data_IF_834790894478
#
_entry.id   IF_834790894478
#
_cell.length_a   1.000
_cell.length_b   1.000
_cell.length_c   1.000
_cell.angle_alpha   90.00
_cell.angle_beta   90.00
_cell.angle_gamma   90.00
#
_symmetry.space_group_name_H-M   'P 1'
#
loop_
_entity.id
_entity.type
_entity.pdbx_description
1 polymer ?
#
# COMPACT_ATOMS: atom_id res chain seq x y z
N UNK A 1 21.63 29.50 28.37
CA UNK A 1 21.20 29.17 26.60
C UNK A 1 23.14 28.67 25.83
N UNK A 2 23.42 28.11 25.83
CA UNK A 2 24.71 27.62 25.15
C UNK A 2 24.61 28.24 24.00
N UNK A 3 25.79 29.42 23.42
CA UNK A 3 25.82 30.19 22.41
C UNK A 3 26.38 28.96 21.32
N UNK A 4 25.26 28.44 20.36
CA UNK A 4 25.47 27.57 19.18
C UNK A 4 24.13 26.74 18.70
N UNK A 5 23.33 26.62 19.89
CA UNK A 5 21.82 26.45 19.88
C UNK A 5 21.24 26.62 18.55
N UNK A 6 21.30 28.36 18.95
CA UNK A 6 20.10 29.00 17.81
C UNK A 6 20.55 28.77 16.02
N UNK A 7 21.68 29.27 15.96
CA UNK A 7 22.31 28.73 14.49
C UNK A 7 21.98 27.48 13.96
N UNK A 8 22.09 26.10 15.22
CA UNK A 8 21.70 24.99 14.34
C UNK A 8 20.37 24.45 14.27
N UNK A 9 19.58 25.12 15.28
CA UNK A 9 18.40 25.22 15.13
C UNK A 9 17.48 25.70 13.99
N UNK A 10 17.93 26.90 14.12
CA UNK A 10 17.36 27.74 12.85
C UNK A 10 17.99 27.02 11.31
N UNK A 11 19.46 26.02 11.11
CA UNK A 11 19.67 25.45 9.92
C UNK A 11 19.11 24.15 10.05
N UNK A 12 18.13 23.67 10.82
CA UNK A 12 17.39 22.51 10.83
C UNK A 12 15.96 22.80 10.40
N UNK A 13 15.62 24.12 11.10
CA UNK A 13 14.57 24.76 10.04
C UNK A 13 14.25 24.60 8.79
N UNK A 14 14.83 25.51 8.53
CA UNK A 14 15.53 26.11 7.25
C UNK A 14 15.14 24.63 6.14
N UNK A 15 16.29 23.51 6.95
CA UNK A 15 16.49 22.58 6.13
C UNK A 15 15.07 21.64 5.77
N UNK A 16 14.37 21.21 7.10
CA UNK A 16 13.15 20.91 6.73
C UNK A 16 11.78 21.47 6.66
N UNK A 17 11.99 22.77 5.94
CA UNK A 17 11.04 23.48 5.20
C UNK A 17 11.17 23.13 3.66
N UNK A 18 13.05 22.79 3.24
CA UNK A 18 13.28 22.74 1.96
C UNK A 18 13.85 21.17 1.48
N UNK A 19 13.69 20.43 2.72
CA UNK A 19 13.67 18.74 2.63
C UNK A 19 12.90 17.92 1.43
N UNK A 20 13.18 17.64 0.44
CA UNK A 20 12.70 16.30 0.02
C UNK A 20 13.55 15.32 -0.18
N UNK A 21 13.47 14.60 0.57
CA UNK A 21 13.78 13.40 0.88
C UNK A 21 13.64 12.62 -0.62
N UNK A 22 14.68 12.27 -1.29
CA UNK A 22 14.86 11.21 -1.79
C UNK A 22 14.41 9.79 -2.08
N UNK A 23 13.32 9.34 -2.50
CA UNK A 23 13.01 7.60 -1.66
C UNK A 23 13.66 6.56 -3.01
N UNK A 24 14.92 6.32 -2.11
CA UNK A 24 15.51 5.36 -2.77
C UNK A 24 14.97 3.86 -3.14
N UNK A 25 14.61 3.55 -1.51
CA UNK A 25 13.53 2.57 -1.38
C UNK A 25 12.46 2.19 -3.19
N UNK A 26 11.58 3.03 -3.37
CA UNK A 26 10.64 3.27 -4.26
C UNK A 26 11.78 3.22 -5.87
N UNK A 27 12.93 3.69 -6.00
CA UNK A 27 13.56 3.76 -7.14
C UNK A 27 14.30 2.31 -7.70
N UNK A 28 14.61 2.05 -6.01
CA UNK A 28 15.29 0.41 -6.44
C UNK A 28 14.09 -0.26 -6.94
N UNK A 29 12.85 -0.36 -6.41
CA UNK A 29 11.63 -1.64 -6.68
C UNK A 29 11.76 -0.78 -8.99
N UNK A 30 11.07 0.38 -8.83
CA UNK A 30 11.03 0.55 -10.31
C UNK A 30 12.18 -0.12 -11.32
N UNK A 31 13.70 0.08 -10.87
CA UNK A 31 14.56 -0.45 -11.59
C UNK A 31 14.43 -2.07 -11.65
N UNK A 32 14.65 -2.51 -10.60
CA UNK A 32 14.05 -3.80 -10.55
C UNK A 32 13.14 -4.21 -11.81
N UNK A 33 11.65 -3.60 -11.42
CA UNK A 33 10.58 -4.31 -11.87
C UNK A 33 11.27 -4.13 -13.50
N UNK A 34 11.90 -2.97 -14.14
CA UNK A 34 11.79 -2.15 -15.27
C UNK A 34 13.02 -3.16 -16.07
N UNK A 35 14.00 -3.21 -15.29
CA UNK A 35 15.59 -3.59 -15.71
C UNK A 35 15.61 -5.22 -15.31
N UNK A 36 15.33 -5.75 -14.14
CA UNK A 36 15.37 -6.87 -13.41
C UNK A 36 14.99 -8.26 -14.10
N UNK A 37 16.06 -9.30 -13.89
CA UNK A 37 15.39 -10.63 -14.40
C UNK A 37 14.05 -11.22 -14.05
N UNK A 38 13.26 -11.96 -14.35
CA UNK A 38 12.32 -12.21 -14.31
C UNK A 38 11.46 -12.82 -13.19
N UNK A 39 12.77 -13.94 -12.63
CA UNK A 39 12.95 -14.13 -11.27
C UNK A 39 13.73 -12.96 -9.88
N UNK A 40 14.30 -12.28 -10.67
CA UNK A 40 14.10 -11.05 -9.32
C UNK A 40 13.00 -9.94 -9.29
N UNK A 41 12.35 -10.11 -9.97
CA UNK A 41 10.55 -9.36 -10.15
C UNK A 41 9.85 -10.09 -9.31
N UNK A 42 10.06 -11.60 -10.06
CA UNK A 42 9.05 -12.61 -9.02
C UNK A 42 9.50 -12.81 -7.57
N UNK A 43 10.57 -12.40 -7.18
CA UNK A 43 11.06 -12.48 -5.92
C UNK A 43 10.53 -10.97 -4.92
N UNK A 44 10.57 -9.82 -5.49
CA UNK A 44 10.46 -8.69 -4.78
C UNK A 44 8.84 -8.74 -4.56
N UNK A 45 7.89 -9.10 -5.79
CA UNK A 45 6.62 -9.33 -5.80
C UNK A 45 6.21 -9.87 -4.65
N UNK A 46 6.69 -10.88 -4.34
CA UNK A 46 6.94 -12.12 -3.45
C UNK A 46 6.95 -11.55 -2.02
N UNK A 47 7.88 -10.68 -1.23
CA UNK A 47 8.76 -9.92 -0.57
C UNK A 47 7.30 -8.52 -0.60
N UNK A 48 6.82 -7.83 -1.33
CA UNK A 48 5.90 -7.07 -1.28
C UNK A 48 4.54 -7.54 -0.90
N UNK A 49 4.02 -8.92 -1.37
CA UNK A 49 2.62 -10.06 -0.81
C UNK A 49 3.09 -9.94 0.46
N UNK A 50 4.31 -10.54 1.24
CA UNK A 50 4.55 -10.85 2.20
C UNK A 50 4.09 -9.77 3.51
N UNK A 51 4.85 -8.56 2.56
CA UNK A 51 4.77 -7.35 3.78
C UNK A 51 3.23 -6.86 3.55
N UNK A 52 2.74 -7.16 2.78
CA UNK A 52 1.23 -7.06 2.93
C UNK A 52 0.46 -7.73 3.97
N UNK A 53 0.89 -9.09 3.50
CA UNK A 53 0.18 -10.09 4.33
C UNK A 53 0.40 -9.49 6.13
N UNK A 54 1.69 -9.69 6.58
CA UNK A 54 2.24 -8.81 7.61
C UNK A 54 1.51 -7.30 7.93
N UNK A 55 1.29 -6.73 7.19
CA UNK A 55 0.44 -5.50 7.67
C UNK A 55 -0.82 -5.92 7.87
N UNK A 56 -1.56 -6.79 6.82
CA UNK A 56 -3.22 -7.04 7.40
C UNK A 56 -3.55 -8.09 8.68
N UNK A 57 -2.30 -8.45 9.07
CA UNK A 57 -2.59 -9.08 10.47
C UNK A 57 -2.52 -8.02 11.33
N UNK A 58 -1.48 -7.52 11.24
CA UNK A 58 -1.56 -6.15 12.69
C UNK A 58 -2.65 -5.25 12.29
N UNK A 59 -3.82 -5.15 10.88
CA UNK A 59 -4.72 -4.37 11.08
C UNK A 59 -5.99 -5.44 11.60
N UNK A 60 -6.11 -6.78 11.38
CA UNK A 60 -7.21 -7.47 12.52
C UNK A 60 -6.73 -7.35 13.92
N UNK A 61 -5.52 -7.35 14.62
CA UNK A 61 -5.20 -7.18 15.78
C UNK A 61 -5.70 -6.33 16.14
N UNK A 62 -5.42 -5.32 15.36
CA UNK A 62 -5.87 -3.59 15.98
C UNK A 62 -7.36 -3.13 15.40
N UNK A 63 -8.15 -3.99 14.73
CA UNK A 63 -9.79 -3.52 14.39
C UNK A 63 -10.33 -4.26 15.59
N UNK A 64 -11.59 -3.41 15.96
CA UNK A 64 -12.76 -4.52 16.61
C UNK A 64 -12.81 -5.87 16.63
N UNK A 65 -13.05 -6.93 17.75
CA UNK A 65 -13.17 -7.89 16.99
C UNK A 65 -14.71 -8.18 16.03
N UNK A 66 -15.73 -7.08 16.58
CA UNK A 66 -17.30 -7.37 15.43
C UNK A 66 -17.09 -6.80 13.97
N UNK A 67 -15.87 -5.97 13.40
CA UNK A 67 -15.85 -5.34 12.35
C UNK A 67 -15.73 -6.95 11.36
N UNK A 68 -16.11 -6.67 10.27
CA UNK A 68 -16.33 -7.53 9.23
C UNK A 68 -15.20 -7.36 8.08
N UNK A 69 -14.43 -8.66 7.91
CA UNK A 69 -13.39 -8.51 6.89
C UNK A 69 -13.15 -7.29 5.72
N UNK A 70 -14.15 -6.86 5.36
CA UNK A 70 -14.76 -6.28 3.99
C UNK A 70 -14.59 -4.86 5.02
N UNK A 71 -15.00 -4.51 6.02
CA UNK A 71 -15.05 -3.29 6.42
C UNK A 71 -13.55 -3.09 7.10
N UNK A 72 -12.71 -4.16 7.21
CA UNK A 72 -11.45 -3.81 7.76
C UNK A 72 -10.56 -3.41 6.50
N UNK A 73 -10.52 -3.77 5.62
CA UNK A 73 -9.99 -3.67 4.04
C UNK A 73 -10.11 -2.51 4.07
N UNK A 74 -11.79 -2.66 3.03
CA UNK A 74 -12.16 -1.24 2.51
C UNK A 74 -11.74 0.38 3.72
N UNK A 75 -12.08 0.28 4.95
CA UNK A 75 -11.60 1.10 5.77
C UNK A 75 -10.01 1.37 5.69
N UNK A 76 -8.89 0.39 5.56
CA UNK A 76 -7.66 0.68 5.38
C UNK A 76 -7.03 1.68 4.15
N UNK A 77 -8.47 0.94 3.24
CA UNK A 77 -7.67 1.48 1.72
C UNK A 77 -7.74 3.03 1.99
N UNK A 78 -8.94 3.30 2.31
CA UNK A 78 -9.48 4.38 2.44
C UNK A 78 -8.44 5.90 3.11
N UNK A 79 -8.19 4.89 4.53
CA UNK A 79 -7.33 5.69 5.26
C UNK A 79 -5.83 5.69 4.72
N UNK A 80 -5.36 5.05 3.75
CA UNK A 80 -4.81 4.98 3.01
C UNK A 80 -4.47 6.38 1.75
N UNK A 81 -5.89 6.59 1.78
CA UNK A 81 -5.75 7.61 0.36
C UNK A 81 -6.76 6.63 -0.78
N UNK A 82 -6.56 5.14 -1.09
CA UNK A 82 -7.00 4.34 -2.27
C UNK A 82 -8.51 4.86 -2.21
N UNK A 83 -8.56 5.08 -3.70
CA UNK A 83 -9.68 5.50 -4.14
C UNK A 83 -10.48 3.91 -4.46
N UNK A 84 -11.50 3.60 -3.27
CA UNK A 84 -12.74 2.41 -3.79
C UNK A 84 -13.93 2.82 -3.80
N UNK A 85 -14.33 1.36 -4.80
CA UNK A 85 -15.77 1.69 -4.42
C UNK A 85 -16.31 0.34 -3.97
N UNK A 86 -17.37 0.62 -3.36
CA UNK A 86 -18.11 -0.98 -3.24
C UNK A 86 -19.08 -0.75 -3.71
N UNK A 87 -19.09 -2.58 -4.52
CA UNK A 87 -20.16 -2.77 -4.87
C UNK A 87 -20.61 -3.87 -4.46
N UNK A 88 -22.54 -3.49 -3.56
CA UNK A 88 -23.12 -4.67 -3.06
C UNK A 88 -24.51 -5.19 -3.68
N UNK A 89 -23.17 -6.27 -4.60
CA UNK A 89 -23.99 -7.38 -5.39
C UNK A 89 -25.12 -8.04 -4.33
N UNK A 90 -26.13 -8.85 -4.72
CA UNK A 90 -26.92 -9.92 -4.37
C UNK A 90 -26.21 -11.32 -3.79
N UNK A 91 -25.58 -11.12 -4.15
CA UNK A 91 -24.88 -12.66 -3.32
C UNK A 91 -23.13 -12.41 -2.79
N UNK A 92 -22.48 -11.02 -2.85
CA UNK A 92 -21.21 -11.20 -2.34
C UNK A 92 -20.42 -9.83 -2.16
N UNK A 93 -20.25 -9.06 -1.08
CA UNK A 93 -19.44 -7.85 -1.57
C UNK A 93 -18.11 -7.74 -2.28
N UNK A 94 -18.41 -6.57 -3.22
CA UNK A 94 -17.17 -6.53 -3.82
C UNK A 94 -16.47 -4.68 -3.52
N UNK A 95 -14.91 -5.38 -3.58
CA UNK A 95 -14.57 -3.71 -3.34
C UNK A 95 -13.45 -3.46 -4.87
N UNK A 96 -14.06 -2.80 -5.36
CA UNK A 96 -13.05 -1.93 -7.16
C UNK A 96 -12.57 -1.31 -6.26
N UNK A 97 -11.36 -1.22 -6.92
CA UNK A 97 -10.00 -0.25 -6.67
C UNK A 97 -9.35 0.26 -7.81
N UNK A 98 -9.93 1.80 -7.87
CA UNK A 98 -8.50 2.49 -9.24
C UNK A 98 -7.60 2.40 -9.17
N UNK A 99 -6.42 1.32 -9.59
CA UNK A 99 -4.75 1.64 -9.76
C UNK A 99 -4.57 2.98 -10.74
N UNK A 100 -5.23 3.92 -11.59
CA UNK A 100 -4.56 4.94 -12.16
C UNK A 100 -4.32 5.88 -10.80
N UNK A 101 -5.14 5.54 -9.63
CA UNK A 101 -5.16 6.52 -8.21
C UNK A 101 -3.85 6.51 -7.90
N UNK A 102 -2.97 7.72 -8.13
CA UNK A 102 -1.55 7.60 -8.35
C UNK A 102 -0.96 7.57 -6.42
N UNK A 103 -2.09 8.10 -5.42
CA UNK A 103 -1.86 8.34 -4.00
C UNK A 103 -2.06 6.76 -3.57
N UNK A 104 -2.32 5.49 -3.98
CA UNK A 104 -2.16 4.37 -3.13
C UNK A 104 -0.99 3.95 -1.92
N UNK A 105 0.40 4.63 -1.78
CA UNK A 105 1.35 4.53 -1.29
C UNK A 105 2.40 5.08 -1.12
N UNK A 106 2.22 6.77 -2.26
CA UNK A 106 3.18 7.52 -2.61
C UNK A 106 4.23 6.54 -2.91
N UNK A 107 5.69 6.77 -3.53
CA UNK A 107 6.30 6.39 -4.61
C UNK A 107 7.10 5.09 -3.68
N UNK A 108 7.22 3.77 -4.49
CA UNK A 108 7.15 3.20 -5.77
C UNK A 108 6.16 3.20 -6.47
N UNK A 109 4.90 2.84 -5.05
CA UNK A 109 3.24 2.21 -5.64
C UNK A 109 2.61 2.98 -6.95
N UNK A 110 3.24 4.18 -7.75
CA UNK A 110 2.65 4.00 -8.45
C UNK A 110 3.30 3.19 -9.79
N UNK A 111 3.14 1.87 -9.69
CA UNK A 111 3.12 0.80 -10.87
C UNK A 111 2.02 -0.05 -9.80
N UNK A 112 1.69 -0.64 -11.05
CA UNK A 112 0.31 -1.87 -10.91
C UNK A 112 0.77 -2.68 -10.43
N UNK A 113 1.81 -3.43 -10.36
CA UNK A 113 2.16 -4.91 -9.67
C UNK A 113 2.45 -5.13 -8.50
N UNK A 114 3.33 -4.15 -7.99
CA UNK A 114 3.65 -4.03 -6.56
C UNK A 114 2.39 -3.50 -5.58
N UNK A 115 1.63 -2.63 -6.61
CA UNK A 115 0.23 -2.32 -5.36
C UNK A 115 -0.85 -3.67 -5.55
N UNK A 116 -0.75 -4.29 -6.56
CA UNK A 116 -1.52 -5.71 -6.65
C UNK A 116 -0.59 -6.73 -5.73
N UNK A 117 0.30 -6.98 -5.71
CA UNK A 117 1.02 -7.72 -4.90
C UNK A 117 1.02 -7.61 -3.48
N UNK A 118 0.71 -6.59 -3.60
CA UNK A 118 0.78 -6.51 -1.86
C UNK A 118 -0.61 -6.08 -1.22
N UNK A 119 -1.88 -5.69 -2.33
CA UNK A 119 -2.94 -5.76 -1.50
C UNK A 119 -3.66 -7.23 -1.89
N UNK A 120 -2.89 -8.43 -2.39
CA UNK A 120 -3.16 -9.29 -2.29
C UNK A 120 -2.66 -10.43 -1.42
N UNK A 121 -1.52 -9.75 -0.67
CA UNK A 121 -1.48 -10.63 0.51
C UNK A 121 -1.98 -9.69 1.62
N UNK A 122 -2.02 -8.46 1.80
CA UNK A 122 -3.19 -7.86 3.37
C UNK A 122 -4.88 -8.22 2.71
N UNK A 123 -5.32 -8.26 1.97
CA UNK A 123 -6.10 -9.65 1.91
C UNK A 123 -6.75 -10.51 2.22
N UNK A 124 -5.21 -11.56 1.97
CA UNK A 124 -5.08 -12.98 2.24
C UNK A 124 -5.15 -13.16 3.84
N UNK A 125 -4.27 -11.81 4.57
CA UNK A 125 -4.06 -11.77 5.77
C UNK A 125 -5.60 -11.99 6.65
N UNK A 126 -6.19 -10.73 6.16
CA UNK A 126 -7.46 -10.15 6.39
C UNK A 126 -8.69 -11.02 6.55
N UNK A 127 -9.08 -11.54 4.73
CA UNK A 127 -9.68 -12.45 4.81
C UNK A 127 -9.28 -13.84 3.63
N UNK A 128 -9.15 -14.70 3.97
CA UNK A 128 -8.12 -15.66 3.81
C UNK A 128 -9.21 -16.61 2.54
N UNK A 129 -10.46 -16.03 2.34
CA UNK A 129 -11.34 -17.09 1.61
C UNK A 129 -12.00 -15.50 0.27
N UNK A 130 -11.31 -14.63 0.21
CA UNK A 130 -11.67 -13.34 -0.23
C UNK A 130 -10.92 -13.74 -1.84
N UNK A 131 -11.10 -13.57 -3.06
CA UNK A 131 -10.55 -13.76 -4.03
C UNK A 131 -9.73 -11.95 -4.65
N UNK A 132 -8.91 -11.81 -5.14
CA UNK A 132 -8.11 -10.80 -5.94
C UNK A 132 -8.05 -11.02 -7.25
N UNK A 133 -8.41 -10.25 -8.00
CA UNK A 133 -8.40 -10.31 -9.82
C UNK A 133 -8.07 -9.14 -9.98
N UNK A 134 -7.41 -9.01 -10.97
CA UNK A 134 -7.20 -7.61 -11.38
C UNK A 134 -7.70 -7.29 -13.11
N UNK A 135 -8.75 -6.38 -13.44
CA UNK A 135 -9.58 -6.27 -14.41
C UNK A 135 -9.12 -4.48 -15.02
N UNK A 136 -8.33 -4.52 -16.32
CA UNK A 136 -7.60 -3.50 -16.37
C UNK A 136 -7.03 -2.22 -15.89
N UNK A 137 -7.49 -1.35 -15.39
CA UNK A 137 -7.37 -0.31 -14.43
C UNK A 137 -7.78 -0.49 -12.80
N UNK A 138 -8.43 -1.59 -12.43
CA UNK A 138 -8.96 -1.80 -11.70
C UNK A 138 -8.58 -3.30 -10.98
N UNK A 139 -8.47 -3.11 -9.58
CA UNK A 139 -8.15 -4.33 -8.92
C UNK A 139 -9.78 -4.65 -8.16
N UNK A 140 -10.53 -5.96 -8.10
CA UNK A 140 -11.36 -6.00 -7.66
C UNK A 140 -11.51 -7.38 -6.47
N UNK A 141 -12.03 -7.16 -5.55
CA UNK A 141 -11.72 -8.12 -3.73
C UNK A 141 -12.91 -8.77 -3.93
N UNK A 142 -13.09 -9.45 -3.80
CA UNK A 142 -14.88 -10.96 -3.96
C UNK A 142 -14.91 -11.27 -2.83
N UNK A 143 -15.49 -11.01 -1.87
CA UNK A 143 -15.45 -11.96 -0.38
C UNK A 143 -15.98 -13.32 -0.47
#
# INVERSE_FOLDING_TARGET
>A
MKKGQFSRDWSLLKLARTWEPRDIGGEVVERVLREGSPEAVADILDVIGTIGFEDGEKAKERMPSLMQPVEIIESTLLVAGVETERLDGEERPTIMINLEAHDLFGYPFSMTEPAVAYITGFVQAVSGGAAVSQSEDHLLIRF
#
